data_IF_963276083146
#
_entry.id   IF_963276083146
#
_cell.length_a   1.000
_cell.length_b   1.000
_cell.length_c   1.000
_cell.angle_alpha   90.00
_cell.angle_beta   90.00
_cell.angle_gamma   90.00
#
_symmetry.space_group_name_H-M   'P 1'
#
loop_
_entity.id
_entity.type
_entity.pdbx_description
1 polymer ?
#
# COMPACT_ATOMS: atom_id res chain seq x y z
N UNK A 1 -16.94 13.86 -4.54
CA UNK A 1 -17.21 11.96 -4.51
C UNK A 1 -16.46 11.21 -3.84
N UNK A 2 -14.86 11.31 -4.28
CA UNK A 2 -14.13 10.62 -4.03
C UNK A 2 -14.00 10.41 -2.27
N UNK A 3 -14.31 11.64 -2.07
CA UNK A 3 -13.96 11.52 -1.02
C UNK A 3 -15.24 11.17 0.24
N UNK A 4 -16.22 11.52 -0.40
CA UNK A 4 -17.35 10.27 0.02
C UNK A 4 -17.33 9.07 0.06
N UNK A 5 -16.73 7.77 -0.92
CA UNK A 5 -16.02 7.03 -0.71
C UNK A 5 -14.97 6.72 0.05
N UNK A 6 -14.10 7.33 0.59
CA UNK A 6 -13.15 7.47 1.27
C UNK A 6 -13.69 7.01 3.27
N UNK A 7 -14.45 8.71 2.88
CA UNK A 7 -15.34 8.81 4.69
C UNK A 7 -16.35 6.78 4.72
N UNK A 8 -16.73 6.75 3.91
CA UNK A 8 -18.00 5.32 4.13
C UNK A 8 -17.01 4.45 4.22
N UNK A 9 -15.77 4.25 3.28
CA UNK A 9 -14.57 3.11 3.77
C UNK A 9 -13.94 3.47 5.07
N UNK A 10 -13.88 4.88 5.38
CA UNK A 10 -13.12 4.90 6.87
C UNK A 10 -14.40 4.45 8.28
N UNK A 11 -15.61 4.44 7.86
CA UNK A 11 -16.85 3.95 8.90
C UNK A 11 -16.37 2.59 8.84
N UNK A 12 -16.75 1.87 7.88
CA UNK A 12 -16.28 0.63 7.79
C UNK A 12 -14.47 0.00 8.18
N UNK A 13 -14.28 0.57 8.09
CA UNK A 13 -12.85 0.67 8.37
C UNK A 13 -12.99 0.76 9.78
N UNK A 14 -13.44 1.49 10.50
CA UNK A 14 -13.41 1.41 11.97
C UNK A 14 -14.24 0.84 12.84
N UNK A 15 -14.86 0.31 12.22
CA UNK A 15 -15.79 -1.41 12.69
C UNK A 15 -15.03 -2.85 12.69
N UNK A 16 -14.46 -2.83 11.18
CA UNK A 16 -12.90 -3.99 11.19
C UNK A 16 -11.59 -3.77 11.54
N UNK A 17 -11.54 -2.82 12.24
CA UNK A 17 -10.10 -2.16 12.75
C UNK A 17 -9.42 -3.24 14.04
N UNK A 18 -10.41 -4.29 14.69
CA UNK A 18 -9.48 -5.50 15.30
C UNK A 18 -9.44 -6.67 14.90
N UNK A 19 -10.20 -7.42 13.75
CA UNK A 19 -9.45 -8.03 12.72
C UNK A 19 -8.32 -7.52 12.00
N UNK A 20 -8.18 -6.89 11.35
CA UNK A 20 -7.51 -6.21 11.06
C UNK A 20 -6.08 -6.03 11.60
N UNK A 21 -5.99 -5.12 12.90
CA UNK A 21 -4.99 -5.19 13.72
C UNK A 21 -4.59 -6.32 14.46
N UNK A 22 -5.48 -7.47 13.86
CA UNK A 22 -4.62 -8.99 14.09
C UNK A 22 -4.04 -9.49 13.54
N UNK A 23 -4.60 -9.62 12.23
CA UNK A 23 -3.93 -9.58 10.81
C UNK A 23 -2.34 -9.06 10.61
N UNK A 24 -2.46 -7.52 10.49
CA UNK A 24 -1.39 -7.21 10.42
C UNK A 24 -0.05 -6.91 11.63
N UNK A 25 -0.60 -8.05 12.68
CA UNK A 25 0.42 -8.43 13.73
C UNK A 25 0.43 -9.95 13.62
N UNK A 26 0.32 -10.87 12.52
CA UNK A 26 0.35 -11.66 12.62
C UNK A 26 2.15 -11.95 12.25
N UNK A 27 2.47 -11.37 10.89
CA UNK A 27 4.02 -11.49 10.56
C UNK A 27 4.99 -11.23 11.47
N UNK A 28 4.45 -10.32 12.66
CA UNK A 28 5.25 -10.14 13.72
C UNK A 28 5.24 -11.29 14.68
N UNK A 29 4.13 -12.08 14.90
CA UNK A 29 3.89 -12.77 16.14
C UNK A 29 4.61 -14.16 15.34
N UNK A 30 4.70 -14.61 13.88
CA UNK A 30 5.23 -15.66 13.36
C UNK A 30 6.89 -15.34 13.50
N UNK A 31 7.51 -14.41 13.31
CA UNK A 31 8.81 -14.31 13.29
C UNK A 31 9.59 -14.50 15.05
N UNK A 32 8.34 -13.93 16.08
CA UNK A 32 8.76 -14.28 17.13
C UNK A 32 8.81 -15.25 17.78
N UNK A 33 7.60 -16.42 17.25
CA UNK A 33 7.38 -17.93 17.20
C UNK A 33 8.71 -18.22 16.70
N UNK A 34 9.52 -18.47 16.15
CA UNK A 34 10.52 -18.84 15.13
C UNK A 34 12.06 -18.62 16.17
N UNK A 35 11.74 -17.24 16.65
CA UNK A 35 13.15 -16.93 17.45
C UNK A 35 13.01 -17.13 19.15
N UNK A 36 12.17 -18.01 20.02
CA UNK A 36 11.78 -17.66 20.88
C UNK A 36 11.87 -16.43 21.51
N UNK A 37 11.83 -15.42 21.42
CA UNK A 37 11.68 -14.32 21.60
C UNK A 37 10.54 -13.74 22.19
N UNK A 38 10.15 -13.09 22.98
CA UNK A 38 9.48 -12.31 23.75
C UNK A 38 9.10 -11.04 22.42
N UNK A 39 8.38 -10.68 21.82
CA UNK A 39 8.31 -10.03 20.77
C UNK A 39 7.03 -9.39 21.24
N UNK A 40 6.57 -8.08 21.28
CA UNK A 40 5.24 -7.97 22.04
C UNK A 40 5.58 -5.96 21.78
N UNK A 41 4.14 -5.47 20.76
CA UNK A 41 3.93 -4.50 20.42
C UNK A 41 3.63 -3.54 21.79
N UNK A 42 4.17 -2.36 21.88
CA UNK A 42 4.01 -1.69 22.70
C UNK A 42 3.74 -0.28 22.52
N UNK A 43 2.23 -0.34 23.18
CA UNK A 43 1.75 1.02 23.06
C UNK A 43 1.89 2.27 24.02
N UNK A 44 2.93 3.04 23.94
CA UNK A 44 3.31 3.74 24.90
C UNK A 44 2.82 4.83 25.30
N UNK A 45 1.28 5.17 24.40
CA UNK A 45 0.83 6.49 24.99
C UNK A 45 -0.27 6.24 25.51
N UNK A 46 -1.14 6.81 26.13
CA UNK A 46 -2.83 7.03 26.03
C UNK A 46 -3.54 7.27 24.89
N UNK A 47 -3.48 7.89 24.38
CA UNK A 47 -3.46 8.57 22.99
C UNK A 47 -3.09 7.78 21.73
N UNK A 48 -1.83 6.76 21.92
CA UNK A 48 -1.41 6.24 20.59
C UNK A 48 -2.73 5.07 20.48
N UNK A 49 -2.88 4.25 21.02
CA UNK A 49 -4.32 3.41 20.79
C UNK A 49 -5.29 3.83 19.72
N UNK A 50 -6.02 5.45 20.94
CA UNK A 50 -6.65 6.47 19.95
C UNK A 50 -6.25 6.35 18.27
N UNK A 51 -5.13 7.26 18.41
CA UNK A 51 -4.33 7.58 16.98
C UNK A 51 -4.59 6.55 16.06
N UNK A 52 -3.98 5.43 16.29
CA UNK A 52 -3.63 4.23 15.75
C UNK A 52 -4.88 3.38 15.24
N UNK A 53 -5.77 3.98 15.52
CA UNK A 53 -7.44 3.04 15.31
C UNK A 53 -8.17 4.14 14.56
N UNK A 54 -7.60 5.05 14.24
CA UNK A 54 -7.91 6.48 13.32
C UNK A 54 -7.51 6.21 12.18
N UNK A 55 -5.78 5.74 12.40
CA UNK A 55 -5.27 5.26 11.03
C UNK A 55 -5.47 4.38 10.46
N UNK A 56 -5.36 3.06 11.20
CA UNK A 56 -5.90 2.02 10.84
C UNK A 56 -6.87 2.03 10.03
N UNK A 57 -8.05 2.68 10.67
CA UNK A 57 -9.65 2.85 9.93
C UNK A 57 -9.42 3.35 8.31
N UNK A 58 -8.49 4.95 8.61
CA UNK A 58 -8.61 5.50 7.27
C UNK A 58 -7.57 4.93 6.27
N UNK A 59 -6.64 3.52 6.58
CA UNK A 59 -6.08 2.61 5.81
C UNK A 59 -6.92 2.24 4.89
N UNK A 60 -8.12 1.70 5.74
CA UNK A 60 -9.04 0.39 5.77
C UNK A 60 -9.76 1.04 4.42
N UNK A 61 -10.26 2.28 4.86
CA UNK A 61 -11.01 3.21 3.64
C UNK A 61 -10.32 3.07 2.58
N UNK A 62 -8.88 3.46 2.61
CA UNK A 62 -8.68 3.45 1.00
C UNK A 62 -8.81 2.17 0.34
N UNK A 63 -8.33 0.84 0.85
CA UNK A 63 -8.40 -0.24 0.45
C UNK A 63 -10.06 -0.50 0.24
N UNK A 64 -10.91 -0.36 1.48
CA UNK A 64 -12.84 -1.08 0.60
C UNK A 64 -12.79 -0.07 0.00
N UNK A 65 -12.33 1.64 -0.24
CA UNK A 65 -13.31 2.00 -1.57
C UNK A 65 -12.63 1.87 -2.35
N UNK A 66 -11.32 0.86 -2.91
CA UNK A 66 -10.47 1.09 -4.01
C UNK A 66 -11.34 1.42 -5.32
N UNK A 67 -12.24 0.58 -5.38
CA UNK A 67 -13.06 0.34 -7.12
C UNK A 67 -13.51 1.43 -6.99
N UNK A 68 -14.11 2.48 -5.97
CA UNK A 68 -14.78 3.44 -6.18
C UNK A 68 -13.62 5.17 -6.81
N UNK A 69 -12.40 4.98 -6.01
CA UNK A 69 -11.51 5.84 -6.04
C UNK A 69 -10.43 5.63 -7.37
N UNK A 70 -10.21 4.30 -7.64
CA UNK A 70 -9.69 3.33 -9.15
C UNK A 70 -10.73 3.80 -10.22
N UNK A 71 -12.06 3.91 -10.07
CA UNK A 71 -13.02 4.41 -10.84
C UNK A 71 -13.03 6.10 -11.30
N UNK A 72 -13.10 6.77 -10.31
CA UNK A 72 -13.11 8.25 -10.62
C UNK A 72 -11.84 8.42 -11.20
N UNK A 73 -10.89 8.06 -10.84
CA UNK A 73 -9.02 8.18 -11.61
C UNK A 73 -9.82 8.18 -12.87
N UNK A 74 -10.19 6.82 -13.51
CA UNK A 74 -10.69 5.97 -14.99
C UNK A 74 -11.18 7.62 -15.30
N UNK A 75 -12.39 7.82 -14.37
CA UNK A 75 -13.72 8.89 -15.21
C UNK A 75 -12.72 10.02 -15.68
N UNK A 76 -12.09 10.66 -14.87
CA UNK A 76 -10.98 11.77 -14.79
C UNK A 76 -10.54 11.59 -15.87
N UNK A 77 -9.43 10.12 -16.70
CA UNK A 77 -8.53 10.04 -17.68
C UNK A 77 -9.85 10.07 -19.11
N UNK A 78 -10.64 9.54 -19.04
CA UNK A 78 -11.70 8.97 -20.44
C UNK A 78 -12.39 10.12 -20.76
N UNK A 79 -12.49 11.25 -20.98
CA UNK A 79 -12.81 12.45 -21.63
C UNK A 79 -11.98 12.97 -22.80
N UNK A 80 -10.11 12.35 -22.55
CA UNK A 80 -9.39 12.62 -23.36
C UNK A 80 -9.40 11.20 -24.46
N UNK A 81 -10.16 9.90 -24.24
CA UNK A 81 -10.14 8.84 -25.15
C UNK A 81 -11.54 9.18 -26.27
N UNK A 82 -11.06 8.45 -27.05
CA UNK A 82 -12.04 7.73 -28.89
C UNK A 82 -12.71 7.04 -28.15
N UNK A 83 -13.51 6.66 -28.63
CA UNK A 83 -14.82 5.50 -28.21
C UNK A 83 -14.83 4.07 -28.68
N UNK A 84 -13.70 4.24 -28.76
CA UNK A 84 -13.16 2.65 -29.47
C UNK A 84 -12.37 2.06 -28.06
N UNK A 85 -11.35 3.30 -27.78
CA UNK A 85 -10.38 3.08 -26.34
C UNK A 85 -11.12 3.43 -24.96
N UNK A 86 -12.08 3.59 -25.08
CA UNK A 86 -13.42 4.34 -23.80
C UNK A 86 -13.74 2.61 -23.38
N UNK A 87 -14.20 1.55 -24.53
CA UNK A 87 -14.08 0.32 -24.51
C UNK A 87 -13.43 -0.63 -23.19
N UNK A 88 -11.69 -0.61 -23.61
CA UNK A 88 -10.87 -0.77 -23.35
C UNK A 88 -10.20 -0.38 -22.27
N UNK A 89 -10.41 1.09 -21.97
CA UNK A 89 -11.10 1.20 -20.78
C UNK A 89 -11.62 1.25 -19.43
N UNK A 90 -12.67 0.30 -20.01
CA UNK A 90 -13.64 -0.78 -19.11
C UNK A 90 -12.99 -1.60 -18.40
N UNK A 91 -12.01 -2.79 -19.44
CA UNK A 91 -11.52 -3.61 -19.17
C UNK A 91 -10.16 -3.53 -18.73
N UNK A 92 -9.30 -2.74 -18.50
CA UNK A 92 -8.27 -1.72 -17.54
C UNK A 92 -8.80 -1.72 -16.13
N UNK A 93 -9.63 -0.82 -16.29
CA UNK A 93 -10.99 -0.85 -14.59
C UNK A 93 -10.69 -1.76 -13.93
N UNK A 94 -11.27 -2.98 -14.19
CA UNK A 94 -11.57 -4.22 -13.82
C UNK A 94 -10.29 -5.10 -13.37
N UNK A 95 -9.23 -5.01 -14.33
CA UNK A 95 -7.67 -5.32 -14.44
C UNK A 95 -6.68 -4.71 -12.83
N UNK A 96 -7.81 -3.23 -13.04
CA UNK A 96 -6.56 -2.07 -11.85
C UNK A 96 -6.90 -2.14 -10.48
N UNK A 97 -8.15 -2.65 -9.80
CA UNK A 97 -8.86 -3.48 -8.61
C UNK A 97 -7.83 -4.72 -8.10
N UNK A 98 -8.39 -5.61 -8.79
CA UNK A 98 -7.55 -6.95 -8.61
C UNK A 98 -5.80 -6.64 -8.29
N UNK A 99 -5.57 -5.98 -9.29
CA UNK A 99 -4.05 -5.67 -9.51
C UNK A 99 -3.73 -4.62 -8.23
N UNK A 100 -4.12 -3.71 -7.47
CA UNK A 100 -3.86 -3.02 -6.64
C UNK A 100 -3.95 -4.21 -5.27
N UNK A 101 -5.28 -5.12 -5.30
CA UNK A 101 -5.30 -5.92 -4.00
C UNK A 101 -4.31 -6.70 -3.95
N UNK A 102 -4.00 -7.62 -5.62
CA UNK A 102 -2.63 -8.07 -5.75
C UNK A 102 -1.20 -7.89 -4.91
N UNK A 103 -1.01 -6.34 -5.74
CA UNK A 103 -0.19 -5.51 -4.66
C UNK A 103 0.32 -5.84 -3.19
N UNK A 104 -0.64 -5.41 -2.59
CA UNK A 104 -1.08 -5.38 -1.07
C UNK A 104 -0.74 -6.92 -0.88
N UNK A 105 -1.53 -7.87 -1.25
CA UNK A 105 -1.24 -8.85 -0.96
C UNK A 105 0.39 -9.54 -1.00
N UNK A 106 0.83 -9.31 -1.83
CA UNK A 106 2.15 -9.60 -2.02
C UNK A 106 3.16 -8.57 -1.21
N UNK A 107 2.65 -7.32 -0.87
CA UNK A 107 3.20 -6.95 0.35
C UNK A 107 3.31 -7.26 1.75
N UNK A 108 2.42 -8.40 1.79
CA UNK A 108 1.95 -8.73 3.19
C UNK A 108 2.59 -10.25 3.25
N UNK A 109 2.38 -10.72 2.15
CA UNK A 109 3.50 -11.71 2.31
C UNK A 109 4.82 -12.43 2.30
N UNK A 110 5.24 -10.68 1.56
CA UNK A 110 6.64 -10.54 2.33
C UNK A 110 7.34 -9.86 3.21
N UNK A 111 6.12 -9.28 3.77
CA UNK A 111 6.19 -8.44 5.60
C UNK A 111 6.88 -9.58 6.64
N UNK A 112 6.89 -11.15 6.49
CA UNK A 112 7.61 -11.72 7.47
C UNK A 112 9.03 -11.61 7.00
N UNK A 113 9.54 -12.08 5.55
CA UNK A 113 10.80 -11.90 5.51
C UNK A 113 11.47 -10.15 6.01
N UNK A 114 10.82 -9.35 5.31
CA UNK A 114 11.58 -7.87 5.97
C UNK A 114 11.01 -7.98 7.48
N UNK A 115 10.24 -7.97 7.99
CA UNK A 115 10.70 -8.02 9.51
C UNK A 115 11.58 -8.93 9.95
N UNK A 116 11.90 -10.08 9.72
CA UNK A 116 13.42 -10.75 9.73
C UNK A 116 14.55 -10.24 9.77
N UNK A 117 14.56 -9.68 8.26
CA UNK A 117 16.20 -8.48 7.89
C UNK A 117 16.07 -7.70 9.12
N UNK A 118 14.97 -7.04 9.42
CA UNK A 118 15.08 -5.82 10.68
C UNK A 118 15.75 -6.09 11.85
N UNK A 119 14.92 -6.98 12.10
CA UNK A 119 15.36 -7.70 13.21
C UNK A 119 16.45 -8.76 13.56
N UNK A 120 17.15 -8.90 12.24
CA UNK A 120 18.57 -9.56 12.57
C UNK A 120 19.65 -8.42 12.93
N UNK A 121 19.70 -7.45 12.45
CA UNK A 121 20.52 -6.48 13.57
C UNK A 121 20.78 -6.11 15.11
N UNK A 122 19.44 -7.11 15.55
CA UNK A 122 19.07 -6.78 16.84
C UNK A 122 20.07 -7.97 17.96
N UNK A 123 20.86 -7.34 18.72
CA UNK A 123 21.47 -8.70 19.65
C UNK A 123 20.70 -9.47 20.29
N UNK A 124 21.19 -10.88 20.32
CA UNK A 124 20.30 -11.99 21.08
C UNK A 124 20.00 -12.14 22.10
N UNK A 125 20.37 -10.80 23.31
CA UNK A 125 20.60 -10.69 24.91
C UNK A 125 19.24 -9.89 24.92
N UNK A 126 18.86 -8.75 23.47
CA UNK A 126 17.77 -7.62 23.79
C UNK A 126 16.57 -8.12 23.76
N UNK A 127 15.66 -7.55 24.55
CA UNK A 127 14.34 -7.41 24.47
C UNK A 127 13.86 -6.77 23.57
N UNK A 128 13.31 -7.16 22.54
CA UNK A 128 12.60 -6.48 21.45
C UNK A 128 11.06 -5.87 21.76
N UNK A 129 11.83 -4.63 22.52
CA UNK A 129 9.89 -4.21 22.17
C UNK A 129 9.73 -3.09 21.28
N UNK A 130 8.81 -3.34 20.16
CA UNK A 130 8.41 -2.70 18.88
C UNK A 130 7.90 -2.38 19.48
N UNK A 131 7.98 -0.81 18.97
CA UNK A 131 6.61 0.47 19.15
C UNK A 131 5.55 0.08 17.88
N UNK A 132 4.32 0.05 18.68
CA UNK A 132 3.49 -0.82 17.39
C UNK A 132 2.68 0.78 16.55
N UNK A 133 3.20 1.75 17.25
CA UNK A 133 3.03 2.83 15.97
C UNK A 133 3.87 2.80 15.03
N UNK A 134 5.34 3.06 15.13
CA UNK A 134 6.34 2.61 13.92
C UNK A 134 6.06 1.21 13.40
N UNK A 135 5.57 0.22 13.92
CA UNK A 135 5.75 -0.87 12.99
C UNK A 135 4.40 -0.97 12.54
N UNK A 136 3.01 -0.56 12.60
CA UNK A 136 2.17 -0.60 12.03
C UNK A 136 1.97 0.69 10.71
N UNK A 137 2.70 1.77 11.27
CA UNK A 137 2.92 2.72 10.30
C UNK A 137 4.00 2.05 8.89
N UNK A 138 4.57 1.10 9.21
CA UNK A 138 5.58 0.93 8.57
C UNK A 138 4.74 -0.25 7.41
N UNK A 139 3.96 -0.96 8.13
CA UNK A 139 3.09 -2.20 7.28
C UNK A 139 1.98 -1.47 6.31
N UNK A 140 1.11 -0.73 6.83
CA UNK A 140 0.87 0.60 6.16
C UNK A 140 1.32 0.97 5.09
N UNK A 141 2.15 1.83 5.00
CA UNK A 141 2.72 2.20 3.88
C UNK A 141 3.40 1.04 3.37
N UNK A 142 3.63 0.20 3.65
CA UNK A 142 4.58 -1.02 2.40
C UNK A 142 3.16 -1.37 1.89
N UNK A 143 2.30 -1.86 2.02
CA UNK A 143 1.25 -2.58 1.85
C UNK A 143 0.60 -1.48 0.75
N UNK A 144 -0.10 -0.01 0.69
CA UNK A 144 -0.06 1.22 -0.33
C UNK A 144 0.52 1.14 -1.02
N UNK A 145 2.16 1.12 -0.90
CA UNK A 145 3.26 1.22 -1.79
C UNK A 145 3.11 0.37 -2.86
N UNK A 146 3.12 -0.82 -2.31
CA UNK A 146 3.34 -1.68 -3.64
C UNK A 146 1.77 -1.90 -4.17
N UNK A 147 0.73 -1.43 -3.28
CA UNK A 147 -0.71 -1.58 -4.16
C UNK A 147 -0.73 -0.58 -5.36
N UNK A 148 -0.02 0.78 -4.83
CA UNK A 148 -0.04 1.55 -6.06
C UNK A 148 1.10 1.27 -7.23
N UNK A 149 2.42 0.70 -6.75
CA UNK A 149 3.03 0.13 -7.92
C UNK A 149 2.73 -0.51 -8.71
N UNK A 150 1.86 -1.59 -8.22
CA UNK A 150 1.32 -2.36 -9.27
C UNK A 150 0.18 -1.76 -10.08
N UNK A 151 -0.11 -0.59 -10.08
CA UNK A 151 -1.35 0.07 -10.46
C UNK A 151 -0.70 0.63 -11.88
N UNK A 152 0.66 1.08 -11.47
CA UNK A 152 1.61 2.17 -12.18
C UNK A 152 1.61 1.42 -13.99
N UNK A 153 1.72 0.25 -14.11
CA UNK A 153 1.33 -0.47 -15.60
C UNK A 153 0.23 -0.16 -16.32
N UNK A 154 -0.75 -0.33 -15.62
CA UNK A 154 -1.85 0.03 -16.01
C UNK A 154 -2.17 1.55 -16.08
N UNK A 155 -1.62 2.54 -15.02
CA UNK A 155 -1.95 3.86 -15.46
C UNK A 155 -0.70 4.28 -17.12
N UNK A 156 -0.19 3.73 -16.92
CA UNK A 156 0.66 4.02 -18.11
C UNK A 156 0.52 3.42 -19.35
N UNK A 157 -0.28 2.38 -19.45
CA UNK A 157 -1.12 2.04 -20.89
C UNK A 157 -2.48 2.96 -21.04
N UNK A 158 -2.92 3.59 -19.76
CA UNK A 158 -3.98 4.18 -19.92
C UNK A 158 -3.75 5.82 -20.69
N UNK A 159 -2.36 6.10 -19.75
CA UNK A 159 -1.87 7.60 -20.42
C UNK A 159 -1.46 7.50 -22.08
N UNK A 160 -1.11 5.83 -21.81
CA UNK A 160 -0.75 5.89 -23.70
C UNK A 160 -1.78 5.97 -24.42
N UNK A 161 -2.70 5.34 -24.58
CA UNK A 161 -4.24 5.65 -24.88
C UNK A 161 -4.49 7.03 -25.28
N UNK A 162 -4.71 7.94 -23.98
CA UNK A 162 -5.28 8.86 -23.80
C UNK A 162 -4.22 9.86 -24.62
N UNK A 163 -3.10 9.18 -25.32
CA UNK A 163 -1.93 10.76 -26.13
C UNK A 163 -1.27 11.32 -25.13
N UNK A 164 -1.14 11.08 -24.11
CA UNK A 164 -0.49 12.03 -23.27
C UNK A 164 0.97 11.38 -23.30
N UNK A 165 1.20 10.41 -23.50
CA UNK A 165 2.56 9.52 -22.90
C UNK A 165 2.69 8.54 -24.38
N UNK A 166 3.37 8.82 -25.78
CA UNK A 166 3.92 8.12 -26.19
C UNK A 166 5.01 7.25 -25.22
N UNK A 167 4.58 5.80 -26.46
CA UNK A 167 5.84 4.38 -25.78
C UNK A 167 6.98 4.49 -25.76
N UNK A 168 7.34 5.33 -27.18
CA UNK A 168 8.85 5.75 -26.93
C UNK A 168 9.59 6.90 -26.10
N UNK A 169 8.70 7.99 -26.06
CA UNK A 169 8.98 8.58 -24.55
C UNK A 169 9.21 7.99 -23.27
N UNK A 170 8.42 6.91 -23.02
CA UNK A 170 8.70 6.21 -22.19
C UNK A 170 9.31 5.68 -21.99
N UNK A 171 9.81 4.30 -23.13
CA UNK A 171 11.13 3.98 -23.33
C UNK A 171 12.65 4.69 -23.20
N UNK A 172 12.43 5.88 -23.48
CA UNK A 172 13.35 6.66 -23.29
C UNK A 172 13.68 7.02 -21.87
N UNK A 173 12.64 7.51 -21.32
CA UNK A 173 12.55 7.99 -19.80
C UNK A 173 12.83 6.88 -18.80
N UNK A 174 12.49 5.82 -19.23
CA UNK A 174 12.77 4.47 -18.49
C UNK A 174 14.15 4.39 -17.16
N UNK A 175 15.22 4.85 -18.32
CA UNK A 175 16.79 4.91 -17.63
C UNK A 175 16.53 5.97 -16.32
N UNK A 176 15.76 7.17 -16.92
CA UNK A 176 15.53 8.53 -16.05
C UNK A 176 15.04 7.92 -15.28
N UNK A 177 13.30 7.00 -14.64
CA UNK A 177 12.46 6.64 -14.05
C UNK A 177 12.95 5.74 -12.79
N UNK A 178 14.14 4.60 -13.54
CA UNK A 178 14.87 3.90 -12.89
C UNK A 178 16.14 5.03 -11.49
N UNK A 179 16.94 5.48 -12.57
CA UNK A 179 17.55 6.49 -11.55
C UNK A 179 17.00 7.30 -10.32
N UNK A 180 16.14 7.47 -10.74
CA UNK A 180 15.15 8.85 -9.72
C UNK A 180 14.42 8.23 -8.49
N UNK A 181 14.06 6.54 -8.85
CA UNK A 181 13.22 5.67 -7.98
C UNK A 181 14.73 5.23 -7.07
N UNK A 182 15.95 4.77 -8.06
CA UNK A 182 17.40 4.39 -7.12
C UNK A 182 17.68 5.69 -5.81
N UNK A 183 17.72 7.04 -6.76
CA UNK A 183 18.20 7.94 -6.04
C UNK A 183 17.26 8.43 -4.90
N UNK A 184 15.50 8.55 -4.80
CA UNK A 184 14.77 9.12 -4.00
C UNK A 184 14.64 7.87 -2.47
N UNK A 185 14.62 6.35 -3.18
CA UNK A 185 15.13 5.20 -2.25
C UNK A 185 16.45 5.43 -0.98
N UNK A 186 17.25 5.82 -2.02
CA UNK A 186 18.71 5.78 -0.91
C UNK A 186 18.64 7.40 -0.20
N UNK A 187 18.01 8.27 -0.59
CA UNK A 187 17.49 9.57 -0.01
C UNK A 187 16.58 9.25 1.35
N UNK A 188 15.41 8.40 0.73
CA UNK A 188 14.43 8.37 2.10
C UNK A 188 15.03 7.06 3.06
N UNK A 189 16.13 6.37 2.91
CA UNK A 189 16.88 5.60 3.22
C UNK A 189 17.53 5.87 4.85
N UNK A 190 17.83 6.86 4.29
CA UNK A 190 18.85 7.92 5.31
C UNK A 190 17.92 8.70 6.47
#
# INVERSE_FOLDING_TARGET
FAALGLVVGAIAGWFLYVPVLDLLQQPLRDVAADRDTIVALNFAGVATSFDMKIKVSLFLGVFVSSPWWIYQLWAFVTPGLTTKERRYAVGFLAGAVPLFLAGAALAFWALPNAVRLLTEFTPEDATNLIDAQTYLSFVMRLLLAFGLAFLLPVLMVALNFAGIGRAETWRRAWRWAVLVAFTFSAVMTR
#
